data_IF_744817879019
#
_entry.id   IF_744817879019
#
_cell.length_a   1.000
_cell.length_b   1.000
_cell.length_c   1.000
_cell.angle_alpha   90.00
_cell.angle_beta   90.00
_cell.angle_gamma   90.00
#
_symmetry.space_group_name_H-M   'P 1'
#
loop_
_entity.id
_entity.type
_entity.pdbx_description
1 polymer ?
#
# COMPACT_ATOMS: atom_id res chain seq x y z
N UNK A 1 11.21 7.32 20.78
CA UNK A 1 10.42 6.61 20.27
C UNK A 1 11.68 6.30 19.04
N UNK A 2 12.03 4.91 18.82
CA UNK A 2 13.03 4.65 17.29
C UNK A 2 12.11 4.66 16.07
N UNK A 3 12.00 6.12 15.49
CA UNK A 3 11.66 6.33 13.49
C UNK A 3 12.13 4.65 12.93
N UNK A 4 13.50 3.99 13.39
CA UNK A 4 14.16 3.13 12.82
C UNK A 4 12.95 1.97 12.70
N UNK A 5 13.06 1.40 13.96
CA UNK A 5 11.75 0.17 13.86
C UNK A 5 10.41 0.62 13.39
N UNK A 6 10.25 2.00 13.03
CA UNK A 6 8.95 2.04 12.02
C UNK A 6 8.80 2.16 10.69
N UNK A 7 10.15 2.54 10.21
CA UNK A 7 10.66 2.75 8.94
C UNK A 7 10.62 0.61 8.09
N UNK A 8 11.38 0.07 9.26
CA UNK A 8 11.59 -1.01 8.55
C UNK A 8 10.20 -1.58 8.58
N UNK A 9 8.83 -1.58 9.53
CA UNK A 9 7.62 -2.24 9.26
C UNK A 9 7.31 -1.11 7.75
N UNK A 10 7.33 -0.12 7.34
CA UNK A 10 6.65 0.55 6.52
C UNK A 10 7.53 -0.18 5.15
N UNK A 11 8.64 -0.92 5.36
CA UNK A 11 9.03 -0.84 3.85
C UNK A 11 8.59 -2.09 2.87
N UNK A 12 7.54 -3.12 3.24
CA UNK A 12 7.51 -4.01 2.74
C UNK A 12 6.20 -2.98 1.74
N UNK A 13 5.61 -2.57 2.29
CA UNK A 13 4.42 -1.53 1.94
C UNK A 13 5.07 -0.90 0.82
N UNK A 14 6.58 0.37 1.13
CA UNK A 14 6.71 0.87 0.28
C UNK A 14 7.23 0.22 -1.43
N UNK A 15 7.91 -1.10 -1.06
CA UNK A 15 8.30 -1.76 -2.18
C UNK A 15 7.14 -2.30 -3.06
N UNK A 16 6.29 -2.61 -2.18
CA UNK A 16 4.73 -3.04 -3.17
C UNK A 16 4.13 -1.74 -4.15
N UNK A 17 4.12 -0.72 -3.21
CA UNK A 17 3.42 0.59 -3.79
C UNK A 17 4.48 1.00 -5.02
N UNK A 18 5.83 1.14 -4.91
CA UNK A 18 6.63 1.37 -5.93
C UNK A 18 6.51 0.47 -7.12
N UNK A 19 6.92 -1.05 -6.51
CA UNK A 19 6.50 -2.01 -8.23
C UNK A 19 5.30 -1.66 -8.84
N UNK A 20 4.05 -1.71 -7.60
CA UNK A 20 2.81 -1.17 -8.67
C UNK A 20 2.60 -0.32 -9.34
N UNK A 21 3.05 0.78 -8.90
CA UNK A 21 3.50 2.05 -9.66
C UNK A 21 4.34 1.84 -10.69
N UNK A 22 5.27 1.62 -10.57
CA UNK A 22 6.11 1.21 -11.76
C UNK A 22 5.90 0.48 -12.92
N UNK A 23 5.35 -0.63 -12.60
CA UNK A 23 4.34 -1.63 -13.24
C UNK A 23 3.04 -0.78 -14.28
N UNK A 24 2.43 -0.28 -13.45
CA UNK A 24 1.47 1.11 -13.77
C UNK A 24 1.77 1.73 -15.14
N UNK A 25 3.15 2.66 -14.43
CA UNK A 25 3.45 3.55 -14.96
C UNK A 25 4.75 2.86 -16.32
N UNK A 26 5.20 1.62 -16.42
CA UNK A 26 5.71 1.16 -17.61
C UNK A 26 4.35 0.77 -18.38
N UNK A 27 3.51 0.44 -18.18
CA UNK A 27 2.01 -0.12 -18.95
C UNK A 27 2.11 1.42 -20.06
N UNK A 28 1.96 2.53 -19.44
CA UNK A 28 1.73 4.09 -19.77
C UNK A 28 3.00 4.59 -20.64
N UNK A 29 4.39 3.65 -20.16
CA UNK A 29 5.15 3.95 -21.59
C UNK A 29 5.38 3.22 -22.65
N UNK A 30 4.34 2.30 -22.88
CA UNK A 30 3.98 1.10 -23.71
C UNK A 30 2.93 2.31 -25.22
N UNK A 31 2.09 2.93 -24.29
CA UNK A 31 1.18 3.97 -25.20
C UNK A 31 1.79 5.39 -24.75
N UNK A 32 2.81 5.51 -25.09
CA UNK A 32 3.80 7.10 -24.80
C UNK A 32 3.54 7.64 -24.08
N UNK A 33 3.22 7.27 -22.89
CA UNK A 33 2.60 8.57 -21.91
C UNK A 33 3.88 8.03 -20.46
N UNK A 34 5.05 9.42 -20.60
CA UNK A 34 6.36 9.21 -19.77
C UNK A 34 5.41 9.46 -17.81
N UNK A 35 4.15 9.49 -17.91
CA UNK A 35 3.70 9.91 -16.66
C UNK A 35 3.97 8.42 -15.40
N UNK A 36 3.88 7.84 -15.68
CA UNK A 36 4.17 6.06 -15.41
C UNK A 36 4.93 6.35 -13.62
N UNK A 37 6.14 6.98 -13.96
CA UNK A 37 7.05 7.09 -12.56
C UNK A 37 6.66 7.73 -11.69
N UNK A 38 5.95 8.73 -11.61
CA UNK A 38 5.75 9.86 -11.18
C UNK A 38 4.26 8.90 -10.26
N UNK A 39 3.39 8.18 -10.50
CA UNK A 39 2.82 7.60 -10.01
C UNK A 39 3.55 6.42 -8.69
N UNK A 40 4.58 5.99 -8.86
CA UNK A 40 5.45 5.07 -8.08
C UNK A 40 5.90 6.00 -6.71
N UNK A 41 6.20 6.98 -6.88
CA UNK A 41 6.40 7.56 -5.25
C UNK A 41 5.49 7.99 -4.47
N UNK A 42 4.41 8.52 -5.14
CA UNK A 42 2.97 8.73 -4.15
C UNK A 42 2.85 7.28 -3.88
N UNK A 43 2.93 5.74 -4.38
CA UNK A 43 1.72 4.88 -4.19
C UNK A 43 3.13 4.08 -3.28
N UNK A 44 4.09 4.31 -3.38
CA UNK A 44 5.38 3.73 -2.04
C UNK A 44 5.14 4.75 -0.80
N UNK A 45 4.58 5.92 -1.16
CA UNK A 45 4.53 6.38 0.59
C UNK A 45 3.53 6.39 1.09
N UNK A 46 1.92 6.08 0.30
CA UNK A 46 1.17 5.26 1.20
C UNK A 46 1.32 3.75 1.49
N UNK A 47 1.52 2.78 0.84
CA UNK A 47 1.91 1.73 1.15
C UNK A 47 2.66 1.18 2.11
N UNK A 48 3.88 2.35 2.59
CA UNK A 48 4.40 2.62 3.44
C UNK A 48 4.08 2.91 4.83
N UNK A 49 3.02 4.32 4.16
CA UNK A 49 2.05 4.83 5.52
C UNK A 49 1.23 3.25 6.07
N UNK A 50 0.96 2.80 5.14
CA UNK A 50 -0.21 1.74 5.51
C UNK A 50 0.77 0.68 6.77
N UNK A 51 2.11 0.05 6.11
CA UNK A 51 2.80 -0.72 6.85
C UNK A 51 2.85 -0.09 8.59
N UNK A 52 3.41 1.15 8.23
CA UNK A 52 3.37 1.88 9.63
C UNK A 52 2.20 1.85 10.27
N UNK A 53 0.66 1.65 9.81
CA UNK A 53 -0.08 1.97 10.66
C UNK A 53 -1.18 0.99 10.80
N UNK A 54 -0.89 -0.38 10.12
CA UNK A 54 -0.67 -1.97 10.84
C UNK A 54 0.47 -1.77 11.74
N UNK A 55 1.35 -1.71 12.18
CA UNK A 55 2.45 -2.05 13.38
C UNK A 55 1.85 -1.38 14.25
N UNK A 56 0.90 -0.26 13.98
CA UNK A 56 0.45 0.59 15.15
C UNK A 56 -1.01 -0.39 15.87
N UNK A 57 -1.51 -1.33 15.13
CA UNK A 57 -2.31 -2.41 15.26
C UNK A 57 -3.66 -1.69 14.87
N UNK A 58 -4.07 -0.34 13.81
CA UNK A 58 -4.65 0.06 13.48
C UNK A 58 -5.91 -0.45 12.18
N UNK A 59 -4.56 -1.66 11.68
CA UNK A 59 -5.18 -2.48 10.84
C UNK A 59 -5.03 -4.01 11.43
N UNK A 60 -6.41 -4.89 11.53
CA UNK A 60 -5.93 -6.48 11.52
C UNK A 60 -5.84 -7.19 10.54
N UNK A 61 -4.60 -8.37 10.89
CA UNK A 61 -4.13 -8.85 9.93
C UNK A 61 -5.58 -9.69 9.41
N UNK A 62 -6.05 -10.13 7.94
CA UNK A 62 -6.83 -10.41 7.37
C UNK A 62 -7.84 -9.62 7.36
N UNK A 63 -7.90 -8.48 7.92
CA UNK A 63 -9.10 -7.94 7.55
C UNK A 63 -8.56 -6.69 5.95
N UNK A 64 -10.02 -7.42 5.52
CA UNK A 64 -10.06 -6.81 4.56
C UNK A 64 -10.62 -5.06 4.50
N UNK A 65 -11.36 -4.91 5.50
CA UNK A 65 -12.55 -3.60 5.39
C UNK A 65 -11.58 -2.23 5.38
N UNK A 66 -11.12 -2.23 6.91
CA UNK A 66 -10.65 -1.15 6.81
C UNK A 66 -9.07 -0.71 5.87
N UNK A 67 -8.71 -1.80 5.39
CA UNK A 67 -7.68 -1.56 4.54
C UNK A 67 -8.19 -1.00 3.15
N UNK A 68 -8.96 -1.78 2.27
CA UNK A 68 -10.08 -1.18 1.49
C UNK A 68 -10.41 0.54 1.56
N UNK A 69 -11.09 0.31 2.45
CA UNK A 69 -11.12 2.02 3.06
C UNK A 69 -10.40 3.02 3.00
N UNK A 70 -9.24 2.32 3.69
CA UNK A 70 -8.07 3.31 3.12
C UNK A 70 -7.35 3.81 2.24
N UNK A 71 -7.42 2.49 0.72
CA UNK A 71 -6.74 2.57 -0.56
C UNK A 71 -7.80 3.13 -1.45
N UNK A 72 -9.24 3.51 -0.79
CA UNK A 72 -10.24 3.90 -1.16
C UNK A 72 -10.04 5.81 -1.41
N UNK A 73 -9.11 5.86 -0.35
CA UNK A 73 -9.01 6.78 -0.73
C UNK A 73 -7.56 7.64 -0.66
N UNK A 74 -6.52 6.73 -0.72
CA UNK A 74 -5.05 6.82 -0.74
C UNK A 74 -4.89 7.01 -2.18
N UNK A 75 -5.57 5.59 -3.10
CA UNK A 75 -5.08 5.64 -4.26
C UNK A 75 -5.94 6.62 -5.27
N UNK A 76 -7.30 7.58 -5.11
CA UNK A 76 -7.34 8.25 -5.81
C UNK A 76 -6.38 9.73 -5.39
N UNK A 77 -5.81 9.96 -4.15
CA UNK A 77 -5.36 10.93 -4.08
C UNK A 77 -3.81 10.64 -4.69
N UNK A 78 -3.22 9.66 -4.37
CA UNK A 78 -1.97 9.46 -5.60
C UNK A 78 -2.27 9.60 -6.75
N UNK A 79 -3.27 9.22 -7.58
CA UNK A 79 -3.21 9.38 -8.80
C UNK A 79 -3.58 10.76 -8.84
N UNK A 80 -4.26 12.04 -8.56
CA UNK A 80 -4.39 13.09 -8.09
C UNK A 80 -3.08 13.91 -8.23
N UNK A 81 -2.12 13.46 -7.23
CA UNK A 81 -1.22 13.96 -7.35
C UNK A 81 -0.13 13.80 -8.34
N UNK A 82 -0.15 12.88 -8.95
CA UNK A 82 0.39 12.15 -10.73
C UNK A 82 -0.03 13.28 -11.17
N UNK A 83 -1.49 13.20 -11.42
CA UNK A 83 -2.11 14.03 -12.26
C UNK A 83 -2.20 15.54 -12.60
N UNK A 84 -1.54 15.72 -11.25
CA UNK A 84 -1.41 17.29 -11.20
C UNK A 84 -0.07 17.70 -11.22
N UNK A 85 0.80 16.73 -11.34
CA UNK A 85 2.21 16.85 -11.76
C UNK A 85 2.35 16.42 -13.43
N UNK A 86 1.66 15.56 -13.87
CA UNK A 86 1.74 15.61 -15.35
C UNK A 86 0.62 16.27 -16.16
N UNK A 87 -0.27 16.48 -15.79
CA UNK A 87 -1.45 17.88 -16.46
C UNK A 87 -1.91 17.24 -17.37
N UNK A 88 -2.71 15.79 -17.62
CA UNK A 88 -3.11 14.84 -18.52
C UNK A 88 -4.76 14.33 -18.32
N UNK A 89 -5.13 14.87 -17.53
CA UNK A 89 -6.33 13.99 -17.12
C UNK A 89 -7.30 14.60 -16.17
N UNK A 90 -7.15 15.64 -15.94
CA UNK A 90 -8.50 16.68 -15.10
C UNK A 90 -9.86 17.12 -16.14
N UNK A 91 -9.73 16.95 -17.23
CA UNK A 91 -10.73 17.58 -18.21
C UNK A 91 -12.06 17.37 -18.09
N UNK A 92 -12.19 16.25 -17.07
CA UNK A 92 -14.23 15.95 -17.09
C UNK A 92 -14.56 16.31 -15.50
N UNK A 93 -13.50 16.93 -14.90
CA UNK A 93 -13.23 17.64 -13.47
C UNK A 93 -13.08 16.87 -12.42
N UNK A 94 -12.33 17.19 -11.37
CA UNK A 94 -11.73 16.55 -10.16
C UNK A 94 -12.96 15.19 -9.41
N UNK A 95 -14.09 15.83 -9.37
CA UNK A 95 -14.93 15.05 -8.33
C UNK A 95 -15.05 13.72 -9.56
N UNK A 96 -15.70 13.81 -10.29
CA UNK A 96 -15.78 12.33 -11.41
C UNK A 96 -14.43 11.82 -11.76
N UNK A 97 -13.36 12.23 -11.63
CA UNK A 97 -11.81 11.43 -11.39
C UNK A 97 -11.72 10.46 -10.36
N UNK A 98 -11.99 11.59 -9.04
CA UNK A 98 -11.46 10.81 -8.13
C UNK A 98 -12.19 10.02 -7.78
N UNK A 99 -14.20 10.14 -7.99
CA UNK A 99 -15.05 8.77 -8.04
C UNK A 99 -14.94 7.66 -8.86
N UNK A 100 -14.69 7.78 -9.92
CA UNK A 100 -14.08 6.48 -11.04
C UNK A 100 -12.11 6.04 -10.51
N UNK A 101 -12.00 7.01 -9.87
CA UNK A 101 -10.67 6.19 -9.02
C UNK A 101 -10.59 5.61 -7.81
N UNK A 102 -12.11 6.08 -7.09
CA UNK A 102 -12.29 5.02 -6.28
C UNK A 102 -12.74 3.87 -6.35
N UNK A 103 -13.48 3.89 -7.29
CA UNK A 103 -13.75 2.47 -8.39
C UNK A 103 -12.80 1.69 -8.62
N UNK A 104 -11.67 2.06 -8.69
CA UNK A 104 -10.80 1.05 -9.57
C UNK A 104 -9.52 1.06 -8.41
N UNK A 105 -9.76 1.77 -7.32
CA UNK A 105 -8.84 1.54 -6.61
C UNK A 105 -9.39 0.22 -5.53
N UNK A 106 -10.85 -0.38 -5.73
CA UNK A 106 -10.74 -1.57 -5.38
C UNK A 106 -9.68 -2.87 -5.20
N UNK A 107 -9.95 -2.78 -6.77
CA UNK A 107 -9.14 -4.24 -7.76
C UNK A 107 -7.49 -3.89 -6.96
N UNK A 108 -7.36 -2.55 -6.81
CA UNK A 108 -5.83 -2.04 -6.49
C UNK A 108 -5.60 -2.64 -5.27
N UNK A 109 -6.49 -2.27 -4.11
CA UNK A 109 -6.37 -3.04 -2.48
C UNK A 109 -6.13 -4.47 -2.68
N UNK A 110 -7.11 -4.93 -3.33
CA UNK A 110 -7.37 -6.68 -3.06
C UNK A 110 -5.53 -7.23 -3.37
N UNK A 111 -4.95 -6.39 -5.04
CA UNK A 111 -4.01 -6.86 -5.13
C UNK A 111 -2.88 -6.45 -4.13
N UNK A 112 -2.80 -5.35 -3.66
CA UNK A 112 -1.74 -4.44 -2.34
C UNK A 112 -1.80 -5.45 -1.61
N UNK A 113 -3.08 -5.88 -0.86
CA UNK A 113 -3.18 -6.39 0.41
C UNK A 113 -2.94 -7.92 0.23
N UNK A 114 -3.28 -8.67 -0.81
CA UNK A 114 -2.69 -9.99 -1.19
C UNK A 114 -1.21 -10.38 -1.20
N UNK A 115 -0.79 -9.18 -1.72
CA UNK A 115 1.20 -9.14 -1.99
C UNK A 115 1.21 -8.86 -0.47
N UNK A 116 0.52 -7.38 0.04
CA UNK A 116 1.62 -7.56 1.77
C UNK A 116 1.09 -8.54 2.71
N UNK A 117 0.16 -9.57 2.37
CA UNK A 117 -0.28 -10.53 3.40
C UNK A 117 0.93 -11.50 3.23
N UNK A 118 1.27 -11.63 1.74
CA UNK A 118 2.34 -12.82 1.55
C UNK A 118 3.68 -12.28 1.95
N UNK A 119 4.06 -11.09 1.97
CA UNK A 119 5.43 -10.64 2.13
C UNK A 119 5.80 -10.50 3.41
N UNK A 120 4.91 -10.01 4.20
CA UNK A 120 4.93 -9.65 5.47
C UNK A 120 5.34 -10.44 6.66
N UNK A 121 4.51 -11.62 6.65
CA UNK A 121 5.23 -12.39 7.44
C UNK A 121 6.64 -12.65 7.57
N UNK A 122 6.79 -12.66 6.64
CA UNK A 122 8.63 -13.41 6.13
C UNK A 122 9.68 -12.48 5.81
N UNK A 123 9.20 -10.88 5.75
CA UNK A 123 9.79 -9.80 6.23
C UNK A 123 9.68 -9.88 7.69
N UNK A 124 8.16 -9.52 8.83
CA UNK A 124 8.81 -9.66 10.09
C UNK A 124 9.62 -11.15 10.76
N UNK A 125 9.19 -12.44 10.14
CA UNK A 125 10.19 -13.45 10.88
C UNK A 125 12.01 -13.02 10.79
N UNK A 126 12.42 -12.54 9.55
CA UNK A 126 13.35 -12.21 9.74
C UNK A 126 14.22 -10.88 10.77
N UNK A 127 13.44 -9.78 10.84
CA UNK A 127 13.36 -8.81 11.77
C UNK A 127 12.67 -8.70 13.22
N UNK A 128 12.49 -9.70 13.15
CA UNK A 128 11.76 -9.77 14.59
C UNK A 128 12.67 -9.97 15.78
N UNK A 129 13.70 -10.33 15.64
CA UNK A 129 15.42 -10.82 16.75
C UNK A 129 15.57 -8.92 16.85
N UNK A 130 15.54 -7.86 15.94
CA UNK A 130 16.05 -6.77 15.98
C UNK A 130 15.14 -5.80 16.04
N UNK A 131 13.95 -6.14 16.43
CA UNK A 131 13.03 -5.29 16.44
C UNK A 131 11.36 -5.80 17.23
N UNK A 132 11.56 -5.01 18.17
CA UNK A 132 10.20 -6.17 19.37
C UNK A 132 8.95 -5.45 19.03
N UNK A 133 9.16 -4.09 17.76
CA UNK A 133 7.47 -4.13 17.20
C UNK A 133 7.26 -5.03 15.66
N UNK A 134 8.10 -5.88 15.82
CA UNK A 134 8.19 -6.69 14.15
C UNK A 134 7.92 -7.81 15.03
N UNK A 135 8.61 -8.34 16.35
CA UNK A 135 7.91 -9.11 17.07
C UNK A 135 6.80 -9.34 17.25
N UNK A 136 6.39 -8.01 17.93
CA UNK A 136 4.51 -8.11 18.79
C UNK A 136 3.55 -8.11 17.49
N UNK A 137 4.17 -7.40 16.37
CA UNK A 137 3.36 -7.84 14.46
C UNK A 137 2.90 -9.06 14.39
N UNK A 138 4.45 -9.93 13.98
CA UNK A 138 4.13 -11.39 14.27
C UNK A 138 3.26 -12.22 15.06
N UNK A 139 3.71 -12.12 16.32
CA UNK A 139 3.11 -12.51 17.49
C UNK A 139 1.09 -12.60 17.22
N UNK A 140 0.90 -10.79 16.72
CA UNK A 140 -0.51 -11.12 16.46
C UNK A 140 -1.41 -11.86 14.83
N UNK A 141 -0.42 -12.20 13.84
CA UNK A 141 -0.04 -12.75 12.61
C UNK A 141 -0.48 -14.71 13.18
N UNK A 142 0.69 -15.10 14.22
CA UNK A 142 0.62 -16.15 14.82
C UNK A 142 -0.95 -16.19 15.74
N UNK A 143 -1.03 -15.53 15.93
CA UNK A 143 -2.23 -15.78 16.41
C UNK A 143 -3.84 -15.97 15.67
N UNK A 144 -3.57 -15.12 14.64
CA UNK A 144 -4.92 -15.01 13.55
C UNK A 144 -4.76 -16.81 13.17
N UNK A 145 -3.84 -17.20 12.96
CA UNK A 145 -3.61 -17.87 12.13
C UNK A 145 -3.82 -19.09 12.68
N UNK A 146 -3.85 -19.38 14.32
CA UNK A 146 -4.47 -20.71 15.29
C UNK A 146 -5.74 -20.33 15.22
N UNK A 147 -6.04 -19.36 15.09
CA UNK A 147 -8.05 -19.32 15.12
C UNK A 147 -8.58 -19.67 13.82
N UNK A 148 -7.52 -19.36 12.69
CA UNK A 148 -8.82 -20.38 11.58
C UNK A 148 -7.81 -21.57 11.74
N UNK A 149 -7.43 -21.93 11.74
CA UNK A 149 -6.64 -23.34 12.14
C UNK A 149 -7.45 -24.82 12.74
N UNK A 150 -8.72 -24.18 13.51
CA UNK A 150 -9.54 -24.39 14.38
C UNK A 150 -10.41 -24.55 13.96
#
# INVERSE_FOLDING_TARGET
MNLRHSLELALPGVLIGAVAGAIAGGLTLLVGQPSGLVLAVPLAIFGGLYGTLLGKGFFRPGAFGPAGLYWMLAFPVARLIQESLTGLGMRDGVLLFLAYQALVSVGFAIGFIWMHERIMPHWLLRRAGDNPRAAALLDSYVQQARRISR
#
